data_IF_169798709308
#
_entry.id   IF_169798709308
#
_cell.length_a   1.000
_cell.length_b   1.000
_cell.length_c   1.000
_cell.angle_alpha   90.00
_cell.angle_beta   90.00
_cell.angle_gamma   90.00
#
_symmetry.space_group_name_H-M   'P 1'
#
loop_
_entity.id
_entity.type
_entity.pdbx_description
1 polymer ?
#
# COMPACT_ATOMS: atom_id res chain seq x y z
N UNK A 1 -21.53 24.20 33.54
CA UNK A 1 -21.02 22.64 33.47
C UNK A 1 -19.50 22.79 32.80
N UNK A 2 -18.79 22.16 33.48
CA UNK A 2 -17.50 21.62 32.72
C UNK A 2 -17.32 20.46 31.86
N UNK A 3 -17.58 20.17 30.82
CA UNK A 3 -17.27 18.58 30.13
C UNK A 3 -15.60 17.97 30.70
N UNK A 4 -15.64 16.79 31.26
CA UNK A 4 -14.29 16.68 31.31
C UNK A 4 -13.88 15.79 30.03
N UNK A 5 -12.84 15.87 30.01
CA UNK A 5 -11.66 15.37 28.58
C UNK A 5 -11.61 14.05 29.43
N UNK A 6 -12.16 13.01 28.36
CA UNK A 6 -12.00 11.57 28.21
C UNK A 6 -10.37 11.26 28.13
N UNK A 7 -9.56 11.27 28.43
CA UNK A 7 -8.50 10.75 28.00
C UNK A 7 -8.60 9.25 28.09
N UNK A 8 -9.56 8.55 27.24
CA UNK A 8 -9.59 7.49 27.06
C UNK A 8 -7.92 6.49 26.68
N UNK A 9 -7.53 6.04 27.46
CA UNK A 9 -6.45 5.06 26.84
C UNK A 9 -6.16 4.51 25.54
N UNK A 10 -5.88 4.80 24.59
CA UNK A 10 -5.94 4.28 22.93
C UNK A 10 -5.09 2.83 23.38
N UNK A 11 -5.59 1.76 22.96
CA UNK A 11 -4.99 0.00 22.62
C UNK A 11 -4.08 0.88 21.64
N UNK A 12 -2.70 0.39 21.90
CA UNK A 12 -1.84 0.30 20.89
C UNK A 12 -2.30 -0.18 19.65
N UNK A 13 -1.78 1.00 18.59
CA UNK A 13 -2.19 0.56 17.35
C UNK A 13 -1.99 -0.61 16.69
N UNK A 14 -3.13 -1.51 15.78
CA UNK A 14 -2.64 -2.87 15.71
C UNK A 14 -2.04 -2.74 14.53
N UNK A 15 -0.79 -2.53 14.20
CA UNK A 15 -0.69 -2.52 12.78
C UNK A 15 -0.58 -3.59 11.68
N UNK A 16 -2.00 -3.19 11.29
CA UNK A 16 -1.90 -4.28 10.57
C UNK A 16 -0.88 -4.26 9.13
N UNK A 17 -0.06 -5.68 8.92
CA UNK A 17 0.61 -5.45 8.07
C UNK A 17 0.16 -6.01 7.03
N UNK A 18 -0.64 -5.28 6.26
CA UNK A 18 -0.81 -5.69 4.97
C UNK A 18 0.09 -6.78 3.67
N UNK A 19 0.35 -7.76 3.63
CA UNK A 19 1.32 -8.58 3.04
C UNK A 19 0.70 -8.64 1.44
N UNK A 20 1.77 -8.26 0.67
CA UNK A 20 1.05 -7.81 -0.87
C UNK A 20 1.29 -9.12 -1.67
N UNK A 21 0.65 -8.82 -3.06
CA UNK A 21 0.62 -9.48 -4.16
C UNK A 21 2.08 -10.17 -4.27
N UNK A 22 3.12 -9.37 -4.08
CA UNK A 22 4.28 -9.87 -4.39
C UNK A 22 5.08 -10.47 -3.68
N UNK A 23 4.34 -10.94 -2.41
CA UNK A 23 4.92 -11.76 -0.91
C UNK A 23 4.80 -13.01 -1.28
N UNK A 24 4.06 -13.56 -2.11
CA UNK A 24 3.68 -15.15 -2.67
C UNK A 24 5.14 -15.27 -3.73
N UNK A 25 5.60 -14.60 -4.95
CA UNK A 25 6.48 -14.92 -5.58
C UNK A 25 7.36 -15.19 -4.88
N UNK A 26 8.31 -13.94 -4.29
CA UNK A 26 9.15 -13.72 -3.47
C UNK A 26 9.18 -14.81 -2.11
N UNK A 27 8.52 -15.72 -1.83
CA UNK A 27 7.71 -16.14 -1.06
C UNK A 27 8.80 -17.60 -1.62
N UNK A 28 8.35 -18.20 -2.59
CA UNK A 28 8.08 -19.18 -3.71
C UNK A 28 9.63 -19.63 -3.97
N UNK A 29 10.69 -18.25 -4.70
CA UNK A 29 11.67 -18.30 -4.58
C UNK A 29 12.90 -18.26 -3.76
N UNK A 30 12.61 -18.08 -2.85
CA UNK A 30 13.02 -18.21 -1.29
C UNK A 30 13.07 -19.37 -0.41
N UNK A 31 12.11 -19.67 -0.92
CA UNK A 31 11.99 -21.15 0.08
C UNK A 31 12.58 -22.35 -0.08
N UNK A 32 12.88 -22.28 -1.99
CA UNK A 32 13.43 -23.33 -2.68
C UNK A 32 14.89 -23.48 -2.25
N UNK A 33 15.94 -22.46 -2.14
CA UNK A 33 17.24 -22.81 -1.51
C UNK A 33 17.45 -22.91 0.14
N UNK A 34 16.06 -22.94 0.93
CA UNK A 34 15.92 -23.63 2.06
C UNK A 34 15.69 -24.60 2.28
N UNK A 35 15.08 -24.85 1.50
CA UNK A 35 14.40 -26.29 1.75
C UNK A 35 15.59 -27.40 1.33
N UNK A 36 16.64 -26.76 0.29
CA UNK A 36 17.98 -27.95 -0.07
C UNK A 36 18.73 -27.45 1.02
N UNK A 37 18.59 -26.67 2.14
CA UNK A 37 19.46 -26.57 2.95
C UNK A 37 19.11 -27.33 4.70
N UNK A 38 18.08 -28.39 4.50
CA UNK A 38 17.18 -28.94 5.72
C UNK A 38 18.20 -30.66 5.39
N UNK A 39 18.77 -30.78 6.77
CA UNK A 39 19.38 -32.17 6.35
C UNK A 39 18.68 -32.84 6.39
N UNK A 40 18.66 -34.28 5.59
CA UNK A 40 17.55 -35.57 4.82
C UNK A 40 17.20 -36.06 6.39
N UNK A 41 18.55 -36.47 7.25
CA UNK A 41 18.18 -36.34 8.61
C UNK A 41 18.31 -35.94 9.59
N UNK A 42 17.13 -35.56 10.66
CA UNK A 42 16.85 -34.63 12.14
C UNK A 42 17.04 -35.35 12.95
N UNK A 43 17.95 -35.78 13.46
CA UNK A 43 18.69 -37.21 14.24
C UNK A 43 18.52 -36.59 15.96
N UNK A 44 18.84 -35.39 16.09
CA UNK A 44 19.18 -34.40 17.75
C UNK A 44 17.57 -33.24 17.38
N UNK A 45 17.48 -33.13 18.62
CA UNK A 45 16.67 -31.81 19.40
C UNK A 45 16.39 -30.63 18.95
N UNK A 46 18.45 -30.22 18.74
CA UNK A 46 19.35 -29.44 18.48
C UNK A 46 18.44 -28.92 17.00
N UNK A 47 18.37 -29.85 15.90
CA UNK A 47 18.48 -29.71 14.65
C UNK A 47 17.42 -29.38 14.43
N UNK A 48 16.15 -29.68 15.29
CA UNK A 48 15.07 -29.42 15.24
C UNK A 48 14.66 -27.70 15.36
N UNK A 49 15.44 -27.76 16.52
CA UNK A 49 15.53 -26.01 16.99
C UNK A 49 15.86 -25.28 16.00
N UNK A 50 17.11 -25.54 14.99
CA UNK A 50 18.06 -25.17 14.75
C UNK A 50 17.07 -24.91 12.80
N UNK A 51 16.60 -25.78 12.27
CA UNK A 51 15.52 -25.58 11.41
C UNK A 51 14.66 -24.74 11.56
N UNK A 52 14.08 -24.76 12.88
CA UNK A 52 12.65 -23.80 12.99
C UNK A 52 13.58 -22.43 13.58
N UNK A 53 14.68 -22.09 13.91
CA UNK A 53 15.03 -20.91 13.85
C UNK A 53 15.32 -20.61 12.41
N UNK A 54 15.52 -21.28 11.72
CA UNK A 54 15.93 -20.93 10.15
C UNK A 54 14.68 -20.42 9.30
N UNK A 55 13.94 -20.98 9.70
CA UNK A 55 12.73 -21.20 8.62
C UNK A 55 12.05 -19.72 9.17
N UNK A 56 11.83 -19.43 10.24
CA UNK A 56 11.40 -18.50 11.34
C UNK A 56 12.15 -17.36 10.72
N UNK A 57 13.57 -17.14 11.03
CA UNK A 57 14.43 -16.17 10.24
C UNK A 57 14.16 -15.87 8.98
N UNK A 58 13.86 -16.82 8.31
CA UNK A 58 13.59 -16.73 6.54
C UNK A 58 12.30 -15.99 6.47
N UNK A 59 10.79 -16.49 6.88
CA UNK A 59 9.73 -16.18 6.34
C UNK A 59 10.00 -14.32 6.98
N UNK A 60 10.88 -13.99 8.46
CA UNK A 60 10.63 -12.56 9.09
C UNK A 60 11.41 -12.03 7.70
N UNK A 61 12.22 -12.26 7.12
CA UNK A 61 13.07 -11.35 6.07
C UNK A 61 11.88 -11.10 4.94
N UNK A 62 11.49 -12.55 4.52
CA UNK A 62 10.20 -12.33 3.29
C UNK A 62 9.31 -11.41 3.66
N UNK A 63 8.79 -11.34 4.49
CA UNK A 63 7.80 -10.28 5.08
C UNK A 63 8.22 -8.95 5.29
N UNK A 64 8.83 -9.09 5.79
CA UNK A 64 10.05 -7.63 5.70
C UNK A 64 10.22 -7.48 4.76
N UNK A 65 10.82 -7.74 3.82
CA UNK A 65 10.77 -7.87 1.97
C UNK A 65 10.21 -7.41 1.65
N UNK A 66 8.90 -8.05 1.62
CA UNK A 66 7.38 -7.93 0.56
C UNK A 66 6.40 -6.95 1.17
N UNK A 67 6.39 -6.75 2.70
CA UNK A 67 6.20 -5.49 3.19
C UNK A 67 6.72 -4.38 2.67
N UNK A 68 5.29 -3.32 1.68
CA UNK A 68 5.63 -1.90 2.37
C UNK A 68 5.33 -1.48 3.45
N UNK A 69 6.08 -0.48 4.30
CA UNK A 69 5.93 0.18 4.98
C UNK A 69 5.31 1.96 4.36
N UNK A 70 4.19 1.16 4.31
CA UNK A 70 2.89 2.39 4.14
C UNK A 70 2.63 3.36 5.43
N UNK A 71 3.71 4.39 4.81
CA UNK A 71 4.11 5.39 6.59
C UNK A 71 2.13 6.32 6.31
N UNK A 72 1.80 5.81 7.75
CA UNK A 72 0.14 6.33 7.51
C UNK A 72 0.47 7.59 7.96
N UNK A 73 1.08 8.14 8.45
CA UNK A 73 1.49 9.87 8.04
C UNK A 73 1.59 9.81 6.69
N UNK A 74 0.02 10.26 6.24
CA UNK A 74 -0.54 10.66 5.20
C UNK A 74 -0.07 12.34 5.31
N UNK A 75 0.93 12.80 4.59
CA UNK A 75 1.21 14.32 4.54
C UNK A 75 0.18 15.12 3.33
N UNK A 76 -1.31 14.05 3.12
CA UNK A 76 -2.11 14.46 2.19
C UNK A 76 -2.75 15.55 3.08
N UNK A 77 -1.58 16.81 2.21
CA UNK A 77 -2.22 18.06 1.90
C UNK A 77 -3.86 17.74 1.32
N UNK A 78 -4.43 18.22 2.18
CA UNK A 78 -6.25 18.00 1.82
C UNK A 78 -6.12 18.92 0.70
N UNK A 79 -6.49 18.54 -0.78
CA UNK A 79 -6.60 19.64 -1.74
C UNK A 79 -7.86 20.34 -1.26
N UNK A 80 -8.03 21.76 -1.77
CA UNK A 80 -9.41 22.07 -1.87
C UNK A 80 -10.09 21.79 -2.28
N UNK A 81 -11.69 21.77 -1.92
CA UNK A 81 -13.29 20.78 -1.68
C UNK A 81 -13.18 21.16 -3.49
N UNK A 82 -13.13 22.22 -3.86
CA UNK A 82 -13.23 22.11 -5.55
C UNK A 82 -12.32 21.08 -6.25
N UNK A 83 -11.23 21.71 -5.82
CA UNK A 83 -9.87 20.68 -6.96
C UNK A 83 -10.09 19.21 -7.01
N UNK A 84 -10.96 18.97 -5.00
CA UNK A 84 -11.28 17.06 -5.27
C UNK A 84 -12.30 17.08 -6.44
N UNK A 85 -12.89 17.87 -6.21
CA UNK A 85 -14.61 17.35 -6.86
C UNK A 85 -13.97 17.74 -8.65
N UNK A 86 -13.32 18.13 -8.87
CA UNK A 86 -12.60 18.07 -10.51
C UNK A 86 -11.58 16.93 -10.53
N UNK A 87 -11.29 16.43 -9.68
CA UNK A 87 -10.48 15.01 -9.69
C UNK A 87 -11.54 14.11 -9.88
N UNK A 88 -12.77 14.11 -9.02
CA UNK A 88 -13.90 12.97 -9.11
C UNK A 88 -14.61 13.12 -10.80
N UNK A 89 -14.88 14.09 -11.01
CA UNK A 89 -15.74 13.97 -12.21
C UNK A 89 -14.55 13.89 -13.75
N UNK A 90 -12.95 14.29 -13.58
CA UNK A 90 -12.22 13.65 -14.61
C UNK A 90 -12.05 12.36 -14.38
N UNK A 91 -11.87 11.74 -13.29
CA UNK A 91 -11.93 10.42 -13.07
C UNK A 91 -13.17 9.19 -13.56
N UNK A 92 -13.96 9.89 -13.10
CA UNK A 92 -15.37 9.27 -14.07
C UNK A 92 -15.56 9.24 -15.56
N UNK A 93 -14.91 10.66 -15.82
CA UNK A 93 -14.83 10.87 -17.31
C UNK A 93 -13.75 10.10 -17.88
N UNK A 94 -12.90 9.26 -17.31
CA UNK A 94 -11.77 8.48 -17.68
C UNK A 94 -12.47 7.08 -17.82
N UNK A 95 -12.73 6.62 -16.85
CA UNK A 95 -13.69 5.23 -16.74
C UNK A 95 -14.67 5.23 -17.63
N UNK A 96 -15.41 6.30 -18.50
CA UNK A 96 -16.44 6.77 -19.34
C UNK A 96 -16.01 6.63 -20.55
N UNK A 97 -14.80 7.07 -21.05
CA UNK A 97 -13.85 7.07 -21.80
C UNK A 97 -13.56 5.42 -22.43
N UNK A 98 -12.88 4.90 -20.99
CA UNK A 98 -12.40 3.48 -20.82
C UNK A 98 -13.54 2.64 -21.83
N UNK A 99 -14.99 2.63 -21.27
CA UNK A 99 -15.95 1.91 -21.32
C UNK A 99 -16.65 1.76 -22.95
N UNK A 100 -16.55 3.39 -22.90
CA UNK A 100 -17.25 3.96 -24.07
C UNK A 100 -16.17 4.81 -24.90
N UNK A 101 -15.70 4.23 -26.13
CA UNK A 101 -14.36 5.61 -26.60
C UNK A 101 -14.71 5.86 -27.34
N UNK A 102 -15.99 6.74 -27.77
CA UNK A 102 -16.38 7.55 -28.66
C UNK A 102 -15.39 8.98 -28.39
N UNK A 103 -15.26 9.77 -29.22
CA UNK A 103 -14.64 11.23 -29.37
C UNK A 103 -15.33 12.15 -28.71
N UNK A 104 -16.32 12.38 -28.04
CA UNK A 104 -16.63 13.08 -27.36
C UNK A 104 -16.24 12.93 -25.67
N UNK A 105 -16.43 11.40 -25.17
CA UNK A 105 -15.90 10.80 -23.75
C UNK A 105 -14.16 11.25 -24.02
N UNK A 106 -13.81 10.63 -24.85
CA UNK A 106 -12.12 10.97 -25.05
C UNK A 106 -12.09 12.69 -24.65
N UNK A 107 -12.66 13.24 -25.58
CA UNK A 107 -12.58 14.91 -25.14
C UNK A 107 -12.77 15.55 -24.05
N UNK A 108 -13.71 15.06 -23.83
CA UNK A 108 -14.20 15.17 -22.27
C UNK A 108 -13.48 14.72 -21.32
N UNK A 109 -12.78 13.65 -21.07
CA UNK A 109 -11.60 13.62 -20.15
C UNK A 109 -10.07 13.85 -20.26
N UNK A 110 -9.78 14.59 -21.70
CA UNK A 110 -8.62 15.51 -22.12
C UNK A 110 -9.34 16.90 -21.47
N UNK A 111 -9.93 17.68 -21.55
CA UNK A 111 -10.63 18.73 -21.13
C UNK A 111 -10.17 18.76 -19.49
N UNK A 112 -10.67 18.13 -19.17
CA UNK A 112 -11.25 17.66 -17.39
C UNK A 112 -9.40 17.62 -17.11
N UNK A 113 -8.71 16.40 -17.79
CA UNK A 113 -7.43 16.05 -17.52
C UNK A 113 -6.71 17.81 -16.74
N UNK A 114 -7.09 18.01 -18.40
CA UNK A 114 -6.16 19.86 -18.49
C UNK A 114 -6.49 20.89 -17.26
N UNK A 115 -7.86 20.87 -16.97
CA UNK A 115 -8.14 22.05 -16.10
C UNK A 115 -7.38 21.24 -14.60
N UNK A 116 -7.60 19.87 -14.19
CA UNK A 116 -7.05 19.57 -13.11
C UNK A 116 -5.37 19.82 -13.02
N UNK A 117 -4.51 19.72 -14.28
CA UNK A 117 -3.55 19.92 -14.54
C UNK A 117 -2.80 21.38 -14.02
N UNK A 118 -3.90 21.74 -14.47
CA UNK A 118 -3.57 23.68 -14.41
C UNK A 118 -3.90 24.17 -12.94
N UNK A 119 -5.43 23.40 -12.37
CA UNK A 119 -5.45 23.91 -10.58
C UNK A 119 -4.11 23.40 -9.88
N UNK A 120 -3.57 22.44 -10.33
CA UNK A 120 -2.85 21.28 -9.49
C UNK A 120 -1.11 22.26 -9.56
N UNK A 121 -1.00 23.21 -10.24
CA UNK A 121 0.14 24.02 -10.87
C UNK A 121 0.04 25.29 -10.44
N UNK A 122 -1.21 25.63 -10.19
CA UNK A 122 -1.91 26.61 -9.43
C UNK A 122 -1.21 26.70 -7.45
N UNK A 123 -1.99 25.73 -7.20
CA UNK A 123 -1.88 24.86 -5.53
C UNK A 123 0.02 24.96 -5.20
N UNK A 124 0.31 24.78 -6.42
CA UNK A 124 2.03 24.27 -5.92
C UNK A 124 2.77 26.02 -5.96
N UNK A 125 2.19 26.98 -6.58
CA UNK A 125 2.94 28.13 -6.68
C UNK A 125 2.71 29.32 -5.96
N UNK A 126 1.25 28.83 -5.07
CA UNK A 126 0.50 29.99 -3.82
C UNK A 126 0.90 29.50 -2.59
N UNK A 127 2.08 28.62 -2.73
CA UNK A 127 2.83 28.49 -1.08
C UNK A 127 4.50 28.28 -1.34
#
# INVERSE_FOLDING_TARGET
MRLGSLIGDCPPSIKSVTINRRCRPCLRKSTTPILNSIPNDIISTDDIDNVVRALTNHIRTVVENSSKVVLAKSDRRELPGDVSEIISYKNAALRRAGKYPTCDNKYHARALQSIVKARMKEARNDN
#
